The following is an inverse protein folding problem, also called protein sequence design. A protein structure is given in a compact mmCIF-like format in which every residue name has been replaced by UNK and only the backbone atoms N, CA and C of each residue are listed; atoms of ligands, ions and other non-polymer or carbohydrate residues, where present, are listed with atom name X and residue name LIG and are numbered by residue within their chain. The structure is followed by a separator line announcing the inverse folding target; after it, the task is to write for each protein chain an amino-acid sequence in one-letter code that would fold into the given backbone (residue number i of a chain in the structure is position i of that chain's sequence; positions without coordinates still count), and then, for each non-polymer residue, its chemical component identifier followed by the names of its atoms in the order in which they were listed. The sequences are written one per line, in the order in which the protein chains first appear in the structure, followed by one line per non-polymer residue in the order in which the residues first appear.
data_IF_772634901912
#
_entry.id   IF_772634901912
#
_cell.length_a   1.000
_cell.length_b   1.000
_cell.length_c   1.000
_cell.angle_alpha   90.00
_cell.angle_beta   90.00
_cell.angle_gamma   90.00
#
_symmetry.space_group_name_H-M   'P 1'
#
loop_
_entity.id
_entity.type
_entity.pdbx_description
1 polymer ?
#
# COMPACT_ATOMS: atom_id res chain seq x y z
N UNK A 1 -27.30 -47.40 55.90
CA UNK A 1 -27.15 -46.60 55.06
C UNK A 1 -27.36 -44.99 55.40
N UNK A 2 -26.49 -44.16 55.03
CA UNK A 2 -25.17 -44.41 54.34
C UNK A 2 -24.19 -43.90 54.87
N UNK A 3 -22.65 -44.32 54.91
CA UNK A 3 -21.68 -43.60 55.16
C UNK A 3 -21.18 -42.76 54.19
N UNK A 4 -20.77 -41.65 55.01
CA UNK A 4 -19.74 -40.05 54.56
C UNK A 4 -18.86 -40.69 53.86
N UNK A 5 -18.09 -40.38 53.14
CA UNK A 5 -17.20 -40.22 52.20
C UNK A 5 -16.64 -38.81 52.27
N UNK A 6 -15.97 -38.18 53.35
CA UNK A 6 -15.11 -36.92 52.65
C UNK A 6 -14.29 -37.48 52.00
N UNK A 7 -14.36 -36.83 50.39
CA UNK A 7 -13.20 -37.38 49.45
C UNK A 7 -12.42 -35.70 49.67
N UNK A 8 -11.15 -35.27 49.85
CA UNK A 8 -10.51 -34.09 49.96
C UNK A 8 -10.12 -34.32 48.63
N UNK A 9 -10.37 -32.96 47.84
CA UNK A 9 -10.50 -33.26 46.35
C UNK A 9 -9.01 -31.85 46.68
N UNK A 10 -7.84 -31.77 46.79
CA UNK A 10 -6.80 -31.43 46.57
C UNK A 10 -7.00 -30.32 45.25
N UNK A 11 -7.33 -29.73 45.54
CA UNK A 11 -6.78 -28.70 44.37
C UNK A 11 -5.78 -28.29 44.19
N UNK A 12 -4.60 -29.13 43.53
CA UNK A 12 -3.16 -28.63 42.87
C UNK A 12 -3.31 -27.44 42.30
N UNK A 13 -3.73 -26.18 43.08
CA UNK A 13 -3.26 -24.75 42.52
C UNK A 13 -1.98 -24.88 42.21
N UNK A 14 -1.88 -25.43 40.89
CA UNK A 14 -0.23 -24.96 39.87
C UNK A 14 0.43 -23.74 40.18
N UNK A 15 0.73 -23.81 40.44
CA UNK A 15 1.56 -22.20 40.41
C UNK A 15 1.87 -22.60 38.73
N UNK A 16 1.58 -21.76 37.84
CA UNK A 16 2.03 -21.94 36.85
C UNK A 16 3.14 -20.27 37.04
N UNK A 17 4.52 -20.80 36.89
CA UNK A 17 5.49 -20.09 37.00
C UNK A 17 5.69 -19.11 35.86
N UNK A 18 5.10 -17.98 36.50
CA UNK A 18 4.96 -16.81 35.66
C UNK A 18 6.45 -17.05 34.66
N UNK A 19 6.12 -16.37 33.24
CA UNK A 19 7.26 -17.04 32.21
C UNK A 19 7.83 -15.70 32.08
N UNK A 20 9.27 -16.02 32.40
CA UNK A 20 10.24 -14.97 32.90
C UNK A 20 10.91 -13.84 31.58
N UNK A 21 10.71 -12.78 31.97
CA UNK A 21 11.25 -12.01 30.58
C UNK A 21 10.21 -11.39 29.92
N UNK A 22 8.69 -11.57 30.08
CA UNK A 22 7.61 -11.36 29.14
C UNK A 22 7.81 -9.84 29.44
N UNK A 23 7.50 -9.01 27.88
CA UNK A 23 7.59 -7.29 27.81
C UNK A 23 6.46 -7.32 28.85
N UNK A 24 6.56 -6.25 30.02
CA UNK A 24 5.35 -6.04 30.54
C UNK A 24 5.53 -4.54 31.27
N UNK A 25 4.70 -3.27 30.88
CA UNK A 25 3.35 -3.80 30.13
C UNK A 25 4.05 -3.93 28.56
N UNK A 26 2.75 -4.61 28.12
CA UNK A 26 3.22 -4.97 26.57
C UNK A 26 3.14 -3.18 25.81
N UNK A 27 2.13 -2.87 26.38
CA UNK A 27 1.71 -1.44 25.39
C UNK A 27 1.51 -0.52 26.27
N UNK A 28 1.72 0.74 26.03
CA UNK A 28 1.06 2.02 26.83
C UNK A 28 0.96 3.08 25.96
N UNK A 29 -0.18 4.00 26.33
CA UNK A 29 -0.66 5.00 26.21
C UNK A 29 0.14 6.26 26.46
N UNK A 30 0.75 6.82 24.76
CA UNK A 30 1.80 7.83 24.58
C UNK A 30 1.44 9.22 23.98
N UNK A 31 -0.23 9.45 23.92
CA UNK A 31 -0.76 10.12 23.46
C UNK A 31 -2.62 10.11 22.98
N UNK A 32 -3.08 11.24 22.72
CA UNK A 32 -4.19 11.26 22.28
C UNK A 32 -4.44 10.15 20.93
N UNK A 33 -5.05 8.62 21.08
CA UNK A 33 -5.30 7.92 20.31
C UNK A 33 -3.49 7.30 19.60
N UNK A 34 -2.81 7.74 20.68
CA UNK A 34 -1.19 7.16 19.95
C UNK A 34 -1.15 6.04 21.66
N UNK A 35 -0.53 4.90 20.50
CA UNK A 35 -0.73 3.41 21.58
C UNK A 35 1.02 3.03 21.58
N UNK A 36 2.24 2.96 22.05
CA UNK A 36 3.19 2.95 22.25
C UNK A 36 3.88 1.39 22.13
N UNK A 37 4.50 0.40 21.43
CA UNK A 37 4.53 -1.15 22.01
C UNK A 37 5.98 -0.71 22.60
N UNK A 38 5.90 -1.63 23.50
CA UNK A 38 7.08 -1.59 24.20
C UNK A 38 7.89 -2.95 23.76
N UNK A 39 9.36 -2.71 23.57
CA UNK A 39 9.98 -3.40 23.05
C UNK A 39 9.75 -4.45 21.81
N UNK A 40 8.54 -3.64 21.02
CA UNK A 40 8.12 -4.29 19.61
C UNK A 40 7.35 -5.34 20.47
N UNK A 41 6.82 -5.48 21.52
CA UNK A 41 6.05 -6.79 22.34
C UNK A 41 6.91 -8.16 21.32
N UNK A 42 8.39 -8.41 21.55
CA UNK A 42 9.03 -9.83 21.32
C UNK A 42 8.50 -10.41 22.16
N UNK A 43 8.22 -10.49 23.20
CA UNK A 43 8.39 -11.56 24.45
C UNK A 43 6.97 -11.25 24.74
N UNK A 44 6.02 -11.94 24.57
CA UNK A 44 4.44 -11.94 24.67
C UNK A 44 4.17 -13.14 26.08
N UNK A 45 3.37 -12.97 27.16
CA UNK A 45 3.17 -14.37 27.53
C UNK A 45 1.81 -14.97 27.13
N UNK A 46 2.72 -16.41 27.08
CA UNK A 46 1.82 -17.38 26.79
C UNK A 46 0.53 -17.81 27.21
N UNK A 47 -0.76 -18.50 26.65
CA UNK A 47 -0.63 -18.65 25.52
C UNK A 47 -0.81 -17.19 24.43
N UNK A 48 -0.16 -16.86 23.47
CA UNK A 48 -0.61 -15.79 22.75
C UNK A 48 -1.07 -16.37 21.28
N UNK A 49 -2.07 -15.62 20.74
CA UNK A 49 -2.46 -16.52 18.99
C UNK A 49 -3.56 -14.90 18.30
N UNK A 50 -2.79 -15.02 17.36
CA UNK A 50 -3.12 -13.89 16.43
C UNK A 50 -4.15 -15.04 15.10
N UNK A 51 -5.79 -14.47 14.82
CA UNK A 51 -6.27 -15.28 13.55
C UNK A 51 -5.62 -15.02 12.48
N UNK A 52 -5.39 -15.71 11.73
CA UNK A 52 -4.43 -14.98 10.47
C UNK A 52 -6.07 -15.29 9.43
N UNK A 53 -6.06 -14.19 8.83
CA UNK A 53 -7.31 -13.86 7.58
C UNK A 53 -6.95 -14.46 6.71
N UNK A 54 -8.63 -15.35 6.06
CA UNK A 54 -7.96 -15.80 4.46
C UNK A 54 -9.20 -15.47 3.78
N UNK A 55 -9.18 -13.85 3.78
CA UNK A 55 -9.57 -13.51 2.68
C UNK A 55 -10.59 -11.90 3.42
N UNK A 56 -11.55 -11.85 4.21
CA UNK A 56 -12.83 -11.54 4.52
C UNK A 56 -12.35 -9.98 5.52
N UNK A 57 -11.18 -10.19 5.99
CA UNK A 57 -10.98 -9.19 6.97
C UNK A 57 -9.31 -8.99 7.19
N UNK A 58 -8.65 -8.30 6.82
CA UNK A 58 -6.78 -7.46 7.07
C UNK A 58 -7.11 -8.06 8.93
N UNK A 59 -6.21 -8.59 9.82
CA UNK A 59 -5.88 -8.65 10.88
C UNK A 59 -4.79 -7.17 11.36
N UNK A 60 -4.67 -6.70 12.67
CA UNK A 60 -4.16 -5.54 12.85
C UNK A 60 -3.01 -6.51 13.67
N UNK A 61 -2.06 -5.67 14.38
CA UNK A 61 -1.16 -6.06 15.83
C UNK A 61 -2.23 -6.67 16.79
N UNK A 62 -3.43 -4.99 16.85
CA UNK A 62 -4.64 -5.42 18.10
C UNK A 62 -5.31 -6.50 17.98
N UNK A 63 -5.40 -7.54 17.12
CA UNK A 63 -6.04 -8.38 16.93
C UNK A 63 -5.29 -9.39 18.05
N UNK A 64 -4.44 -9.64 18.49
CA UNK A 64 -3.46 -10.20 18.72
C UNK A 64 -3.70 -10.74 20.79
N UNK A 65 -5.03 -11.81 20.89
CA UNK A 65 -4.82 -12.59 21.62
C UNK A 65 -4.01 -12.92 22.78
N UNK A 66 -3.63 -12.73 23.98
CA UNK A 66 -2.55 -12.98 24.92
C UNK A 66 -2.91 -13.58 26.11
N UNK A 67 -2.63 -14.06 26.95
CA UNK A 67 -2.78 -14.84 28.25
C UNK A 67 -3.96 -14.79 28.85
N UNK A 68 -4.87 -15.18 29.64
CA UNK A 68 -6.16 -15.36 29.77
C UNK A 68 -7.29 -14.09 28.86
N UNK A 69 -6.92 -14.30 27.59
CA UNK A 69 -7.62 -13.91 26.28
C UNK A 69 -8.07 -12.38 27.08
N UNK A 70 -6.89 -11.72 26.96
CA UNK A 70 -6.58 -10.51 27.04
C UNK A 70 -6.24 -10.37 25.64
N UNK A 71 -7.09 -9.36 25.63
CA UNK A 71 -7.12 -8.41 24.19
C UNK A 71 -5.95 -6.98 24.39
N UNK A 72 -5.23 -7.19 23.43
CA UNK A 72 -4.40 -5.62 23.34
C UNK A 72 -5.40 -4.41 22.22
N UNK A 73 -6.40 -4.28 23.44
CA UNK A 73 -8.07 -3.34 23.04
C UNK A 73 -7.44 -2.31 23.00
N UNK A 74 -6.51 -1.52 23.38
CA UNK A 74 -6.21 -0.23 23.25
C UNK A 74 -4.97 0.22 21.90
N UNK A 75 -4.26 -0.65 22.11
CA UNK A 75 -3.59 -0.99 20.09
C UNK A 75 -4.74 -1.31 19.63
N UNK A 76 -5.62 -2.21 19.58
CA UNK A 76 -7.23 -2.18 18.49
C UNK A 76 -7.80 -0.96 18.15
N UNK A 77 -7.93 0.13 19.18
CA UNK A 77 -8.49 1.34 19.20
C UNK A 77 -7.38 2.68 18.96
N UNK A 78 -6.42 2.66 18.85
CA UNK A 78 -5.53 3.75 18.35
C UNK A 78 -5.33 4.24 16.91
N UNK A 79 -5.53 5.19 16.59
CA UNK A 79 -5.21 5.40 15.62
C UNK A 79 -3.83 5.63 14.55
N UNK A 80 -3.27 5.70 15.72
CA UNK A 80 -1.53 5.40 15.46
C UNK A 80 -0.84 4.73 16.90
N UNK A 81 -0.45 3.38 16.11
CA UNK A 81 0.63 2.78 17.19
C UNK A 81 2.17 2.45 16.78
N UNK A 82 2.71 3.02 17.95
CA UNK A 82 4.53 3.29 17.81
C UNK A 82 5.18 2.42 18.14
N UNK A 83 6.18 1.69 17.59
CA UNK A 83 6.91 0.81 17.55
C UNK A 83 8.27 0.91 18.00
N UNK A 84 8.84 2.31 17.24
CA UNK A 84 10.45 3.09 17.90
C UNK A 84 9.71 4.69 18.52
N UNK A 85 9.88 4.06 19.82
CA UNK A 85 9.07 5.41 20.97
C UNK A 85 9.50 6.45 20.36
N UNK A 86 10.96 7.16 20.15
CA UNK A 86 11.80 8.18 19.82
C UNK A 86 11.30 8.81 18.94
N UNK A 87 11.81 7.94 17.66
CA UNK A 87 11.55 7.81 16.16
C UNK A 87 9.86 8.44 15.72
N UNK A 88 8.70 7.44 15.99
CA UNK A 88 7.68 7.28 16.02
C UNK A 88 6.85 8.87 16.89
N UNK A 89 7.09 9.38 17.78
CA UNK A 89 6.31 10.23 18.65
C UNK A 89 7.58 11.80 17.83
N UNK A 90 8.92 11.49 17.00
CA UNK A 90 9.16 12.71 16.28
C UNK A 90 8.45 12.60 15.26
N UNK A 91 7.93 11.86 14.30
CA UNK A 91 7.12 11.22 12.88
C UNK A 91 6.17 12.57 13.53
N UNK A 92 5.24 11.61 14.38
CA UNK A 92 3.72 11.78 14.70
C UNK A 92 3.75 13.50 15.37
N UNK A 93 4.81 14.46 16.01
CA UNK A 93 4.62 15.33 16.42
C UNK A 93 3.91 15.75 17.20
N UNK A 94 3.85 17.19 17.79
CA UNK A 94 3.30 17.56 19.13
C UNK A 94 1.49 17.37 19.22
N UNK A 95 1.10 17.01 17.63
CA UNK A 95 -0.53 17.12 17.92
C UNK A 95 -0.86 16.33 16.77
N UNK A 96 -0.69 15.21 15.94
CA UNK A 96 -0.43 14.61 14.87
C UNK A 96 -2.69 13.89 15.32
N UNK A 97 -3.26 13.96 13.91
CA UNK A 97 -4.63 13.83 13.85
C UNK A 97 -4.35 12.88 12.88
N UNK A 98 -5.94 11.80 13.13
CA UNK A 98 -6.20 11.01 11.88
C UNK A 98 -7.80 11.47 11.91
N UNK A 99 -8.29 11.65 10.23
CA UNK A 99 -9.55 12.08 10.23
C UNK A 99 -9.91 11.21 8.79
N UNK A 100 -11.56 10.53 8.97
CA UNK A 100 -11.79 9.90 8.01
C UNK A 100 -12.95 11.22 7.39
N UNK A 101 -12.17 11.08 6.05
CA UNK A 101 -12.81 12.19 4.93
C UNK A 101 -14.15 11.91 4.30
N UNK A 102 -14.47 11.14 3.68
CA UNK A 102 -15.50 10.26 2.35
C UNK A 102 -15.75 9.10 2.42
N UNK A 103 -16.54 8.72 2.81
CA UNK A 103 -17.22 7.41 2.46
C UNK A 103 -17.10 7.38 0.64
N UNK A 104 -15.92 6.09 -0.14
CA UNK A 104 -16.50 6.04 -0.90
C UNK A 104 -17.10 4.10 -1.37
N UNK A 105 -16.99 3.68 -2.32
CA UNK A 105 -17.65 2.24 -2.69
C UNK A 105 -16.60 1.41 -1.94
N UNK A 106 -16.49 0.10 -2.39
CA UNK A 106 -15.90 -0.73 -1.98
C UNK A 106 -14.52 -1.32 -3.07
N UNK A 107 -14.89 -0.48 -3.92
CA UNK A 107 -13.83 -0.80 -5.19
C UNK A 107 -12.55 -0.48 -4.50
N UNK A 108 -11.79 -0.83 -5.29
CA UNK A 108 -10.56 -0.19 -5.31
C UNK A 108 -10.16 0.91 -5.57
N UNK A 109 -9.64 1.64 -4.75
CA UNK A 109 -9.27 2.68 -5.28
C UNK A 109 -7.57 3.26 -4.87
N UNK A 110 -7.64 4.16 -5.92
CA UNK A 110 -6.03 3.80 -6.00
C UNK A 110 -5.17 5.17 -6.79
N UNK A 111 -4.13 4.92 -7.06
CA UNK A 111 -3.29 6.32 -7.64
C UNK A 111 -3.16 7.22 -7.63
N UNK A 112 -3.52 7.92 -6.01
CA UNK A 112 -3.53 8.89 -5.60
C UNK A 112 -2.36 10.28 -6.27
N UNK A 113 -2.65 11.34 -6.62
CA UNK A 113 -1.44 12.33 -7.47
C UNK A 113 -1.62 13.58 -6.90
N UNK A 114 -1.18 13.98 -6.42
CA UNK A 114 -1.25 15.55 -5.92
C UNK A 114 -0.56 16.11 -6.93
N UNK A 115 -1.57 17.23 -7.59
CA UNK A 115 -1.13 18.40 -8.23
C UNK A 115 -1.46 19.56 -7.58
N UNK A 116 -0.05 19.95 -7.15
CA UNK A 116 0.30 21.55 -6.35
C UNK A 116 -0.34 22.64 -7.12
N UNK A 117 -0.35 22.65 -8.56
CA UNK A 117 -0.41 23.87 -8.59
C UNK A 117 -1.92 24.49 -8.73
N UNK A 118 -3.07 23.02 -8.89
CA UNK A 118 -4.32 23.05 -8.59
C UNK A 118 -4.46 23.29 -7.81
N UNK A 119 -3.99 22.76 -6.56
CA UNK A 119 -4.25 22.12 -5.21
C UNK A 119 -5.60 21.05 -5.16
N UNK A 120 -5.24 20.09 -5.80
CA UNK A 120 -6.35 18.65 -6.12
C UNK A 120 -5.28 17.82 -6.26
N UNK A 121 -6.42 16.93 -5.62
CA UNK A 121 -5.68 15.17 -5.14
C UNK A 121 -6.48 14.72 -6.38
N UNK A 122 -5.74 13.64 -7.25
CA UNK A 122 -6.25 12.91 -7.90
C UNK A 122 -6.15 11.56 -7.61
N UNK A 123 -7.04 10.67 -7.81
CA UNK A 123 -6.86 9.26 -7.66
C UNK A 123 -8.06 8.28 -8.28
N UNK A 124 -8.08 7.33 -8.79
CA UNK A 124 -8.59 6.18 -9.38
C UNK A 124 -9.51 5.49 -8.85
N UNK A 125 -10.48 4.84 -9.26
CA UNK A 125 -11.74 3.79 -9.14
C UNK A 125 -11.62 2.68 -9.84
N UNK A 126 -10.99 1.65 -9.70
CA UNK A 126 -10.73 0.14 -10.62
C UNK A 126 -12.46 -0.47 -10.73
N UNK A 127 -12.42 -1.42 -9.99
CA UNK A 127 -13.80 -1.96 -9.50
C UNK A 127 -13.91 -2.80 -8.05
N UNK A 128 -15.07 -3.69 -7.95
CA UNK A 128 -16.25 -3.58 -8.90
C UNK A 128 -16.83 -2.74 -8.95
N UNK A 129 -17.95 -1.56 -9.91
CA UNK A 129 -17.44 -2.96 -11.11
C UNK A 129 -16.67 -1.87 -12.26
N UNK A 130 -16.82 -2.94 -13.01
CA UNK A 130 -15.84 -2.60 -14.30
C UNK A 130 -16.02 -1.92 -15.17
N UNK A 131 -15.24 -1.57 -16.18
CA UNK A 131 -15.49 -0.47 -16.92
C UNK A 131 -16.19 0.71 -16.47
N UNK A 132 -15.32 0.87 -15.45
CA UNK A 132 -15.18 2.75 -14.78
C UNK A 132 -14.58 3.32 -15.02
N UNK A 133 -15.38 4.81 -15.79
CA UNK A 133 -13.97 5.39 -16.53
C UNK A 133 -13.72 6.69 -16.01
N UNK A 134 -14.49 7.60 -14.92
CA UNK A 134 -14.14 8.41 -14.20
C UNK A 134 -13.37 7.78 -13.31
N UNK A 135 -12.15 9.42 -12.98
CA UNK A 135 -11.34 8.80 -11.96
C UNK A 135 -11.94 10.09 -10.31
N UNK A 136 -11.50 10.02 -9.78
CA UNK A 136 -12.58 11.18 -8.49
C UNK A 136 -11.03 11.92 -8.15
N UNK A 137 -11.55 13.52 -8.11
CA UNK A 137 -10.48 14.71 -7.22
C UNK A 137 -11.19 14.71 -6.32
N UNK A 138 -10.41 15.18 -5.10
CA UNK A 138 -10.89 15.72 -3.90
C UNK A 138 -9.89 17.26 -4.26
N UNK A 139 -10.91 17.52 -4.03
CA UNK A 139 -10.32 19.85 -4.56
C UNK A 139 -10.30 20.05 -2.72
N UNK A 140 -8.70 20.51 -2.66
CA UNK A 140 -8.28 21.30 -1.68
C UNK A 140 -8.71 22.15 -1.25
N UNK A 141 -9.11 23.50 -2.11
CA UNK A 141 -9.29 24.12 -1.97
C UNK A 141 -10.61 24.33 -1.58
N UNK A 142 -11.64 23.59 -1.10
CA UNK A 142 -12.54 24.22 -0.30
C UNK A 142 -12.31 23.68 0.99
N UNK A 143 -13.29 24.36 1.91
CA UNK A 143 -12.78 23.85 3.41
C UNK A 143 -15.12 23.63 4.10
N UNK A 144 -15.24 22.15 4.37
CA UNK A 144 -14.51 21.07 3.93
C UNK A 144 -13.68 20.57 2.72
N UNK A 145 -13.07 20.11 2.37
CA UNK A 145 -12.81 19.56 0.99
C UNK A 145 -13.79 18.65 0.22
N UNK A 146 -13.81 18.86 -0.61
CA UNK A 146 -14.96 17.55 -1.59
C UNK A 146 -14.31 17.43 -2.56
N UNK A 147 -15.53 16.01 -2.95
CA UNK A 147 -14.87 14.59 -3.63
C UNK A 147 -15.65 15.29 -4.66
N UNK A 148 -15.42 14.70 -6.33
CA UNK A 148 -16.18 14.31 -7.04
C UNK A 148 -15.51 13.87 -8.15
N UNK A 149 -16.33 13.26 -9.12
CA UNK A 149 -15.52 12.77 -10.44
C UNK A 149 -15.11 13.50 -11.43
N UNK A 150 -14.06 13.38 -12.36
CA UNK A 150 -13.71 13.96 -13.59
C UNK A 150 -12.98 13.05 -14.30
N UNK A 151 -13.53 13.26 -15.46
CA UNK A 151 -13.67 12.17 -16.50
C UNK A 151 -12.15 13.27 -17.91
N UNK A 152 -10.95 12.20 -18.33
CA UNK A 152 -10.07 12.99 -18.63
C UNK A 152 -10.75 12.66 -20.37
N UNK A 153 -9.74 13.45 -21.21
CA UNK A 153 -9.87 13.35 -22.55
C UNK A 153 -8.90 12.89 -23.53
N UNK A 154 -8.60 11.82 -24.30
CA UNK A 154 -9.58 10.15 -23.63
C UNK A 154 -9.74 10.13 -22.74
N UNK A 155 -10.60 9.30 -22.29
CA UNK A 155 -10.84 8.77 -20.82
C UNK A 155 -9.77 7.59 -20.63
N UNK A 156 -9.05 7.83 -18.94
CA UNK A 156 -8.11 6.10 -19.00
C UNK A 156 -9.40 5.32 -18.32
N UNK A 157 -8.74 4.24 -19.16
CA UNK A 157 -9.60 2.72 -18.13
C UNK A 157 -9.14 2.13 -16.98
N UNK A 158 -8.96 2.50 -15.77
CA UNK A 158 -8.57 1.64 -14.53
C UNK A 158 -7.00 2.09 -14.43
N UNK A 159 -6.57 3.43 -14.49
CA UNK A 159 -5.47 3.90 -14.11
C UNK A 159 -4.94 3.32 -12.60
N UNK A 160 -4.30 2.81 -12.12
CA UNK A 160 -3.82 2.59 -10.81
C UNK A 160 -2.67 2.86 -9.95
N UNK A 161 -1.87 2.94 -10.88
CA UNK A 161 -0.47 4.09 -10.16
C UNK A 161 -0.57 5.01 -11.18
N UNK A 162 0.33 5.88 -10.38
CA UNK A 162 0.46 7.40 -10.50
C UNK A 162 1.16 8.08 -9.99
N UNK A 163 1.70 9.31 -10.62
CA UNK A 163 2.93 9.84 -10.33
C UNK A 163 2.61 11.58 -10.69
N UNK A 164 3.04 12.66 -10.18
CA UNK A 164 3.40 13.47 -10.74
C UNK A 164 4.80 13.94 -11.48
N UNK A 165 4.62 14.63 -12.37
CA UNK A 165 6.22 14.52 -13.36
C UNK A 165 6.09 15.85 -14.34
N UNK A 166 7.08 16.86 -14.10
CA UNK A 166 6.91 17.64 -15.25
C UNK A 166 5.48 18.29 -15.78
N UNK A 167 4.78 19.00 -14.70
CA UNK A 167 3.74 19.43 -14.78
C UNK A 167 2.49 18.90 -15.40
N UNK A 168 2.94 17.20 -15.08
CA UNK A 168 1.92 16.25 -16.11
C UNK A 168 1.40 15.21 -15.02
N UNK A 169 0.65 14.64 -15.16
CA UNK A 169 -0.16 13.07 -14.28
C UNK A 169 0.08 12.09 -14.98
N UNK A 170 1.76 11.33 -14.66
CA UNK A 170 1.63 9.33 -15.56
C UNK A 170 1.17 8.94 -14.66
N UNK A 171 -0.01 8.00 -15.49
CA UNK A 171 -0.58 6.84 -15.12
C UNK A 171 -0.32 5.78 -15.84
N UNK A 172 -0.37 4.52 -14.70
CA UNK A 172 -0.26 3.27 -15.28
C UNK A 172 -1.99 2.67 -15.30
N UNK A 173 -2.22 2.58 -17.13
CA UNK A 173 -3.66 2.16 -17.13
C UNK A 173 -3.49 0.89 -16.83
N UNK A 174 -4.14 -0.13 -16.08
CA UNK A 174 -4.55 -1.09 -15.99
C UNK A 174 -5.31 -1.79 -16.70
N UNK A 175 -6.61 -1.24 -17.14
CA UNK A 175 -7.54 -1.50 -17.69
C UNK A 175 -7.28 -2.04 -19.14
N UNK A 176 -7.84 -3.08 -19.66
CA UNK A 176 -7.98 -3.79 -21.24
C UNK A 176 -9.75 -4.02 -21.65
N UNK A 177 -10.03 -3.36 -22.63
CA UNK A 177 -11.30 -3.67 -22.93
C UNK A 177 -11.53 -3.31 -24.21
N UNK A 178 -11.66 -4.10 -25.04
CA UNK A 178 -11.96 -3.86 -26.96
C UNK A 178 -13.03 -2.42 -26.55
N UNK A 179 -13.79 -2.20 -26.03
CA UNK A 179 -15.37 -1.43 -26.51
C UNK A 179 -15.67 -0.72 -24.90
N UNK A 180 -14.51 -0.27 -24.09
CA UNK A 180 -14.75 0.82 -23.21
C UNK A 180 -14.20 1.99 -23.73
N UNK A 181 -15.33 3.46 -23.03
CA UNK A 181 -15.47 4.52 -23.75
C UNK A 181 -15.12 4.43 -25.18
N UNK A 182 -16.13 3.79 -25.56
CA UNK A 182 -16.20 4.17 -27.40
C UNK A 182 -15.40 3.47 -27.93
N UNK A 183 -14.51 2.40 -27.87
CA UNK A 183 -12.89 2.14 -28.62
C UNK A 183 -12.61 1.00 -27.79
N UNK A 184 -11.20 0.89 -27.90
CA UNK A 184 -9.96 -0.17 -27.55
C UNK A 184 -9.12 0.32 -26.69
N UNK A 185 -9.22 -0.07 -25.25
CA UNK A 185 -8.28 0.51 -24.36
C UNK A 185 -7.38 -0.88 -23.92
N UNK A 186 -6.70 -1.18 -23.95
CA UNK A 186 -4.98 -1.58 -23.41
C UNK A 186 -4.25 -1.06 -22.38
N UNK A 187 -3.71 -1.91 -21.61
CA UNK A 187 -3.04 -2.05 -20.48
C UNK A 187 -1.75 -0.82 -21.64
N UNK A 188 -1.48 0.40 -20.27
CA UNK A 188 -0.16 1.52 -21.04
C UNK A 188 0.63 2.46 -19.85
N UNK A 189 1.51 2.97 -20.02
CA UNK A 189 1.62 4.27 -19.55
C UNK A 189 1.07 5.22 -20.48
N UNK A 190 0.63 6.29 -19.58
CA UNK A 190 -0.62 7.43 -20.11
C UNK A 190 -0.16 9.01 -19.21
N UNK A 191 0.32 9.70 -20.08
CA UNK A 191 0.05 11.16 -19.36
C UNK A 191 -1.23 11.90 -19.33
N UNK A 192 -1.75 12.59 -18.47
CA UNK A 192 -2.79 13.42 -18.44
C UNK A 192 -2.06 14.74 -17.89
N UNK A 193 -2.60 15.68 -18.71
CA UNK A 193 -1.98 17.16 -18.61
C UNK A 193 -3.31 17.53 -18.08
N UNK A 194 -2.94 17.94 -16.74
CA UNK A 194 -4.07 18.72 -15.67
C UNK A 194 -4.59 20.22 -16.52
N UNK A 195 -3.69 20.68 -17.02
CA UNK A 195 -4.14 22.16 -17.92
C UNK A 195 -5.33 22.28 -18.78
N UNK A 196 -4.88 21.25 -19.64
CA UNK A 196 -5.67 21.06 -20.79
C UNK A 196 -6.66 19.73 -20.71
N UNK A 197 -6.94 18.84 -19.50
CA UNK A 197 -7.75 17.55 -19.77
C UNK A 197 -7.02 16.47 -20.26
N UNK A 198 -5.93 16.81 -21.45
CA UNK A 198 -5.42 15.73 -22.01
C UNK A 198 -4.82 14.14 -21.88
N UNK A 199 -5.24 13.20 -22.43
CA UNK A 199 -4.28 12.12 -22.08
C UNK A 199 -3.40 11.88 -23.53
N UNK A 200 -2.42 11.15 -23.39
CA UNK A 200 -1.57 10.58 -24.08
C UNK A 200 -0.91 9.56 -23.83
N UNK A 201 -0.97 8.49 -24.55
CA UNK A 201 -0.35 6.99 -24.71
C UNK A 201 1.53 7.96 -24.76
N UNK A 202 2.26 6.51 -23.92
CA UNK A 202 3.27 6.57 -23.57
C UNK A 202 4.20 5.32 -23.88
N UNK A 203 3.32 4.24 -23.41
CA UNK A 203 3.93 2.48 -24.16
C UNK A 203 2.91 2.02 -24.26
N UNK A 204 2.42 1.13 -24.54
CA UNK A 204 1.41 0.02 -24.18
C UNK A 204 1.41 -1.64 -24.88
N UNK A 205 3.08 -1.84 -25.15
CA UNK A 205 3.71 -3.46 -25.26
C UNK A 205 4.85 -3.24 -24.81
N UNK A 206 5.31 -4.65 -24.66
CA UNK A 206 6.78 -5.43 -24.90
C UNK A 206 6.98 -5.92 -26.24
N UNK A 207 7.55 -5.50 -26.79
CA UNK A 207 7.80 -6.22 -28.11
C UNK A 207 6.61 -6.99 -29.20
N UNK A 208 5.35 -5.94 -29.02
CA UNK A 208 4.15 -6.60 -29.42
C UNK A 208 3.16 -7.22 -28.48
N UNK A 209 4.14 -7.76 -27.23
CA UNK A 209 2.55 -8.62 -25.93
C UNK A 209 2.26 -7.09 -25.50
N UNK A 210 0.97 -7.11 -24.67
CA UNK A 210 0.13 -6.56 -23.69
C UNK A 210 0.91 -6.62 -22.69
N UNK A 211 1.35 -5.65 -21.83
CA UNK A 211 1.65 -5.54 -20.58
C UNK A 211 0.21 -6.04 -19.79
N UNK A 212 0.73 -7.00 -18.57
CA UNK A 212 -0.55 -7.73 -17.80
C UNK A 212 -1.10 -6.54 -16.90
N UNK A 213 -0.62 -5.96 -16.53
CA UNK A 213 -1.20 -4.77 -15.33
C UNK A 213 0.12 -3.52 -15.11
N UNK A 214 -0.01 -2.88 -15.55
CA UNK A 214 0.91 -1.78 -15.06
C UNK A 214 0.41 -1.47 -14.13
N UNK A 215 0.59 -1.45 -13.15
CA UNK A 215 0.14 -1.63 -11.51
C UNK A 215 0.50 -0.01 -10.78
N UNK A 216 2.10 0.24 -10.28
CA UNK A 216 2.53 0.93 -9.45
C UNK A 216 3.78 1.81 -10.48
N UNK A 217 4.17 2.63 -10.49
CA UNK A 217 5.07 3.77 -11.05
C UNK A 217 5.69 4.56 -10.06
N UNK A 218 7.01 4.89 -10.65
CA UNK A 218 8.07 5.32 -10.15
C UNK A 218 8.95 6.35 -11.49
N UNK A 219 9.02 7.98 -10.94
CA UNK A 219 10.21 8.54 -11.75
C UNK A 219 11.41 8.17 -11.70
N UNK A 220 12.63 7.82 -12.08
CA UNK A 220 13.95 7.63 -11.02
C UNK A 220 14.48 9.49 -11.27
N UNK A 221 14.73 9.93 -9.85
CA UNK A 221 14.81 11.51 -10.16
C UNK A 221 15.95 11.99 -10.56
N UNK A 222 17.25 11.23 -11.06
CA UNK A 222 17.95 11.47 -11.99
C UNK A 222 17.78 11.35 -13.42
N UNK A 223 17.26 10.54 -13.99
CA UNK A 223 17.58 10.11 -15.31
C UNK A 223 15.93 10.48 -15.88
N UNK A 224 14.62 10.59 -15.58
CA UNK A 224 13.78 10.91 -15.91
C UNK A 224 13.13 9.45 -16.40
N UNK A 225 13.23 8.41 -16.43
CA UNK A 225 13.34 6.93 -16.59
C UNK A 225 11.82 6.63 -15.86
N UNK A 226 11.16 6.24 -16.44
CA UNK A 226 9.75 5.45 -16.08
C UNK A 226 10.08 3.95 -15.42
N UNK A 227 9.85 3.50 -13.81
CA UNK A 227 10.19 2.32 -13.57
C UNK A 227 8.67 1.39 -12.89
N UNK A 228 8.11 0.78 -13.62
CA UNK A 228 6.73 0.25 -13.06
C UNK A 228 6.45 -1.39 -13.17
N UNK A 229 5.67 -1.51 -12.48
CA UNK A 229 5.35 -2.99 -12.03
C UNK A 229 4.70 -3.67 -12.82
N UNK A 230 4.20 -4.75 -13.16
CA UNK A 230 3.54 -5.27 -14.21
C UNK A 230 3.00 -6.85 -13.78
N UNK A 231 2.49 -6.77 -12.19
CA UNK A 231 1.44 -8.50 -11.97
C UNK A 231 0.81 -8.74 -13.05
N UNK A 232 -0.24 -9.81 -12.30
CA UNK A 232 -1.17 -10.02 -13.07
C UNK A 232 -2.83 -9.76 -12.53
N UNK A 233 -2.74 -8.56 -12.04
CA UNK A 233 -4.06 -8.19 -10.95
C UNK A 233 -5.44 -7.80 -11.90
N UNK A 234 -4.98 -6.88 -12.94
CA UNK A 234 -6.07 -6.85 -14.12
C UNK A 234 -6.57 -8.26 -14.19
N UNK A 235 -6.40 -9.36 -14.89
CA UNK A 235 -6.76 -10.71 -14.99
C UNK A 235 -7.48 -11.20 -14.02
N UNK A 236 -6.88 -10.99 -12.78
CA UNK A 236 -7.61 -11.61 -11.63
C UNK A 236 -9.11 -10.80 -10.96
N UNK A 237 -8.79 -9.64 -11.35
CA UNK A 237 -10.24 -8.65 -10.81
C UNK A 237 -11.00 -8.44 -12.59
N UNK A 238 -11.01 -9.17 -13.31
CA UNK A 238 -11.64 -8.76 -14.77
C UNK A 238 -12.03 -7.05 -14.99
N UNK A 239 -10.57 -6.60 -14.86
CA UNK A 239 -10.62 -5.43 -15.69
C UNK A 239 -9.99 -5.57 -16.83
N UNK A 240 -9.47 -6.67 -17.59
CA UNK A 240 -8.34 -6.94 -19.05
C UNK A 240 -9.58 -8.33 -19.28
N UNK A 241 -10.00 -8.25 -20.35
CA UNK A 241 -10.38 -9.19 -21.25
C UNK A 241 -9.24 -9.95 -22.68
N UNK A 242 -8.33 -10.08 -21.73
CA UNK A 242 -7.28 -10.45 -22.29
C UNK A 242 -6.10 -11.18 -21.31
N UNK A 243 -6.23 -12.42 -21.27
CA UNK A 243 -4.80 -13.44 -20.13
C UNK A 243 -3.51 -13.15 -20.52
N UNK A 244 -2.98 -12.86 -19.79
CA UNK A 244 -1.57 -12.80 -18.98
C UNK A 244 -0.57 -12.87 -20.24
N UNK A 245 0.21 -12.08 -20.98
CA UNK A 245 1.00 -12.93 -22.22
C UNK A 245 2.53 -12.45 -21.65
N UNK A 246 2.84 -11.82 -20.44
CA UNK A 246 3.90 -12.07 -20.30
C UNK A 246 4.50 -12.52 -18.38
N UNK A 247 5.14 -12.83 -18.34
CA UNK A 247 5.53 -12.79 -16.72
C UNK A 247 5.63 -12.08 -16.32
N UNK A 248 5.10 -12.06 -14.94
CA UNK A 248 5.02 -10.90 -13.74
C UNK A 248 6.50 -10.12 -13.43
N UNK A 249 6.47 -9.46 -14.11
CA UNK A 249 8.11 -8.13 -13.75
C UNK A 249 7.71 -6.98 -13.80
N UNK A 250 9.10 -6.09 -13.44
CA UNK A 250 9.55 -4.75 -13.23
C UNK A 250 10.23 -4.44 -14.24
N UNK A 251 9.70 -3.48 -14.87
CA UNK A 251 9.87 -2.51 -16.28
C UNK A 251 10.64 -1.02 -15.87
N UNK A 252 11.31 -0.79 -16.55
CA UNK A 252 11.74 0.70 -17.14
C UNK A 252 11.36 0.49 -18.21
N UNK A 253 11.11 2.10 -18.66
CA UNK A 253 10.87 2.56 -19.43
C UNK A 253 11.75 4.40 -19.83
N UNK A 254 12.25 4.21 -21.17
CA UNK A 254 13.35 5.60 -20.93
C UNK A 254 12.81 6.33 -22.28
N UNK A 255 12.39 7.66 -21.84
CA UNK A 255 11.26 8.53 -22.89
C UNK A 255 12.09 8.81 -23.93
N UNK A 256 13.18 8.91 -23.79
CA UNK A 256 13.87 9.60 -24.63
C UNK A 256 14.26 8.76 -25.77
N UNK A 257 14.46 7.50 -25.54
CA UNK A 257 14.65 6.08 -26.79
C UNK A 257 13.92 5.49 -27.10
N UNK A 258 12.69 5.52 -26.20
CA UNK A 258 11.22 4.33 -26.34
C UNK A 258 12.19 3.19 -25.83
N UNK A 259 12.64 3.00 -25.42
CA UNK A 259 13.07 1.55 -25.13
C UNK A 259 12.55 1.25 -23.86
N UNK A 260 12.01 0.06 -23.40
CA UNK A 260 11.98 -0.46 -22.26
C UNK A 260 12.50 -2.21 -21.75
N UNK A 261 13.14 -1.96 -21.08
CA UNK A 261 14.14 -3.12 -20.11
C UNK A 261 13.28 -3.46 -19.14
N UNK A 262 13.64 -4.72 -19.15
CA UNK A 262 13.46 -5.98 -17.84
C UNK A 262 14.70 -4.71 -16.38
N UNK A 263 13.56 -4.82 -15.72
CA UNK A 263 14.42 -4.53 -14.28
C UNK A 263 14.62 -5.84 -12.99
N UNK A 264 13.05 -6.23 -12.85
CA UNK A 264 13.06 -7.90 -12.10
C UNK A 264 12.19 -8.52 -12.65
N UNK A 265 12.75 -9.39 -12.26
CA UNK A 265 12.00 -10.91 -13.05
C UNK A 265 11.67 -11.78 -11.74
N UNK A 266 11.89 -11.20 -10.40
CA UNK A 266 12.07 -12.47 -9.38
C UNK A 266 11.38 -12.74 -8.39
N UNK A 267 10.64 -11.00 -8.22
CA UNK A 267 9.40 -10.68 -7.44
C UNK A 267 8.04 -11.19 -7.98
N UNK A 268 7.12 -11.96 -6.89
CA UNK A 268 6.32 -13.07 -7.66
C UNK A 268 4.72 -12.16 -8.04
N UNK A 269 4.47 -11.34 -8.08
CA UNK A 269 3.38 -9.92 -7.62
C UNK A 269 4.13 -8.70 -7.09
N UNK A 270 4.71 -7.87 -8.32
CA UNK A 270 5.34 -6.59 -8.12
C UNK A 270 4.14 -5.80 -7.83
N UNK A 271 4.17 -4.68 -7.04
CA UNK A 271 2.86 -3.94 -6.61
C UNK A 271 3.78 -2.32 -6.75
N UNK A 272 3.76 -1.67 -5.40
CA UNK A 272 4.37 -0.96 -4.97
C UNK A 272 6.00 -0.65 -5.63
N UNK A 273 6.00 0.78 -6.19
CA UNK A 273 7.65 1.34 -6.10
C UNK A 273 7.94 2.51 -5.92
N UNK A 274 8.82 3.16 -4.68
CA UNK A 274 9.52 4.30 -4.79
C UNK A 274 11.02 4.21 -5.01
N UNK A 275 11.76 5.65 -5.19
CA UNK A 275 12.90 5.60 -4.92
C UNK A 275 13.35 6.21 -3.62
N UNK A 276 14.21 6.39 -3.10
CA UNK A 276 15.10 7.12 -1.96
C UNK A 276 15.20 8.54 -3.03
N UNK A 277 14.96 9.72 -2.03
CA UNK A 277 15.05 11.05 -2.50
C UNK A 277 16.54 11.15 -3.45
N UNK A 278 17.54 10.42 -3.44
CA UNK A 278 18.71 11.16 -4.44
C UNK A 278 18.45 9.80 -5.86
N UNK A 279 17.38 8.77 -5.42
CA UNK A 279 17.63 7.78 -6.56
C UNK A 279 18.49 6.63 -6.26
N UNK A 280 19.34 6.43 -5.20
CA UNK A 280 20.19 4.94 -5.31
C UNK A 280 19.84 3.85 -4.64
N UNK A 281 18.47 3.83 -4.20
CA UNK A 281 17.78 2.98 -3.73
C UNK A 281 16.46 2.95 -4.42
N UNK A 282 16.10 1.73 -5.29
CA UNK A 282 14.70 1.38 -5.54
C UNK A 282 13.86 0.06 -4.38
N UNK A 283 12.97 0.82 -3.84
CA UNK A 283 11.39 -0.11 -3.27
C UNK A 283 11.09 -0.82 -4.07
N UNK A 284 10.88 -2.08 -4.17
CA UNK A 284 9.26 -2.77 -4.49
C UNK A 284 8.25 -3.75 -3.99
N UNK A 285 7.54 -3.55 -3.59
CA UNK A 285 6.64 -4.98 -2.76
C UNK A 285 6.66 -5.74 -3.76
N UNK A 286 6.73 -7.02 -2.99
CA UNK A 286 6.04 -8.18 -3.15
C UNK A 286 4.57 -9.06 -2.48
N UNK A 287 3.97 -8.66 -3.44
CA UNK A 287 2.39 -9.08 -2.69
C UNK A 287 2.04 -10.38 -3.26
N UNK A 288 2.61 -11.38 -3.73
CA UNK A 288 2.42 -12.72 -4.25
C UNK A 288 1.64 -13.64 -3.35
N UNK A 289 1.65 -12.97 -1.68
CA UNK A 289 0.39 -13.64 -1.13
C UNK A 289 -0.98 -13.48 -1.72
N UNK A 290 -0.87 -12.57 -2.83
CA UNK A 290 -2.86 -12.50 -3.28
C UNK A 290 -2.08 -13.08 -4.83
N UNK A 291 -2.30 -14.31 -5.01
CA UNK A 291 -2.25 -14.80 -6.41
C UNK A 291 -3.08 -16.10 -7.05
N UNK A 292 -3.58 -16.01 -8.53
CA UNK A 292 -4.47 -16.87 -8.86
C UNK A 292 -4.01 -17.43 -10.07
N UNK A 293 -4.63 -18.27 -10.19
CA UNK A 293 -4.25 -19.02 -12.23
C UNK A 293 -4.81 -18.06 -12.92
N UNK A 294 -3.82 -18.20 -13.89
CA UNK A 294 -3.94 -17.34 -15.26
C UNK A 294 -4.62 -17.43 -16.52
N UNK A 295 -4.78 -19.22 -16.60
CA UNK A 295 -5.75 -19.86 -17.38
C UNK A 295 -7.10 -19.25 -17.95
N UNK A 296 -7.14 -18.90 -19.11
CA UNK A 296 -8.37 -18.23 -19.62
C UNK A 296 -9.63 -19.23 -19.26
N UNK A 297 -9.57 -20.80 -18.73
CA UNK A 297 -10.63 -21.58 -18.84
C UNK A 297 -11.19 -21.98 -17.36
N UNK A 298 -9.80 -21.29 -16.60
CA UNK A 298 -10.01 -20.67 -14.77
C UNK A 298 -11.16 -19.70 -14.56
N UNK A 299 -11.20 -18.76 -15.28
CA UNK A 299 -12.20 -17.24 -15.63
C UNK A 299 -11.13 -16.86 -14.28
N UNK A 300 -11.47 -15.35 -13.98
CA UNK A 300 -10.93 -14.24 -13.12
C UNK A 300 -11.69 -14.91 -11.83
N UNK A 301 -10.17 -14.97 -10.92
CA UNK A 301 -10.28 -15.61 -9.47
C UNK A 301 -10.65 -14.60 -8.53
N UNK A 302 -10.48 -13.46 -8.61
CA UNK A 302 -10.75 -12.41 -8.11
C UNK A 302 -9.05 -12.50 -7.05
N UNK A 303 -8.56 -12.08 -6.05
CA UNK A 303 -8.25 -11.46 -5.28
C UNK A 303 -7.70 -12.88 -4.27
N UNK A 304 -7.04 -14.03 -4.24
CA UNK A 304 -7.53 -14.84 -3.15
C UNK A 304 -5.97 -15.33 -2.10
N UNK A 305 -6.26 -14.82 -0.83
CA UNK A 305 -5.14 -14.31 0.18
C UNK A 305 -4.55 -15.55 0.53
N UNK A 306 -3.31 -15.73 0.67
CA UNK A 306 -2.56 -16.52 1.38
C UNK A 306 -1.65 -15.72 2.46
N UNK A 307 -1.53 -16.00 3.38
CA UNK A 307 -0.89 -15.10 4.50
C UNK A 307 0.72 -15.83 4.33
N UNK A 308 0.59 -17.02 4.20
CA UNK A 308 2.16 -17.86 4.03
C UNK A 308 3.06 -17.42 3.35
N UNK A 309 2.62 -16.50 2.17
CA UNK A 309 3.66 -16.25 1.28
C UNK A 309 3.82 -14.99 0.86
N UNK A 310 4.69 -14.43 0.47
CA UNK A 310 5.23 -13.31 0.13
C UNK A 310 4.44 -11.87 -0.24
N UNK A 311 4.55 -11.40 1.06
CA UNK A 311 3.98 -10.15 1.82
C UNK A 311 5.10 -8.84 1.87
N UNK A 312 6.11 -9.01 1.54
CA UNK A 312 7.48 -8.59 1.32
C UNK A 312 8.39 -7.34 0.72
N UNK A 313 8.55 -6.40 1.34
CA UNK A 313 9.68 -5.29 0.63
C UNK A 313 10.72 -5.32 0.41
N UNK A 314 11.07 -5.33 -0.97
CA UNK A 314 12.21 -5.33 -1.56
C UNK A 314 13.19 -3.86 -1.53
N UNK A 315 14.43 -3.87 -1.54
CA UNK A 315 15.08 -2.71 -1.81
C UNK A 315 16.73 -3.79 -2.69
N UNK A 316 16.69 -2.40 -3.72
CA UNK A 316 17.50 -2.38 -4.72
C UNK A 316 18.73 -1.25 -4.58
N UNK A 317 19.88 -1.57 -4.64
CA UNK A 317 20.72 -0.51 -5.04
C UNK A 317 20.73 -0.02 -6.33
N UNK A 318 20.39 0.75 -7.01
CA UNK A 318 20.31 1.95 -8.64
C UNK A 318 21.60 1.67 -8.71
N UNK A 319 22.04 1.64 -10.21
CA UNK A 319 23.37 1.31 -10.55
C UNK A 319 23.72 3.03 -10.85
N UNK A 320 25.31 3.71 -10.85
CA UNK A 320 25.61 4.83 -11.00
C UNK A 320 24.80 5.61 -12.22
N UNK A 321 24.69 5.19 -13.30
CA UNK A 321 23.99 6.18 -14.18
C UNK A 321 22.60 5.39 -14.22
N UNK A 322 21.56 5.18 -13.26
CA UNK A 322 20.36 5.54 -12.75
C UNK A 322 19.59 4.46 -13.63
N UNK A 323 20.54 3.00 -14.23
CA UNK A 323 19.57 2.14 -14.92
C UNK A 323 19.35 0.62 -14.56
N UNK A 324 19.94 0.33 -13.51
CA UNK A 324 19.51 -1.32 -13.50
C UNK A 324 19.62 -0.90 -11.51
N UNK A 325 18.60 -2.11 -11.19
CA UNK A 325 18.78 -2.40 -10.17
C UNK A 325 19.33 -3.82 -9.86
N UNK A 326 19.88 -4.03 -8.43
CA UNK A 326 21.08 -4.65 -8.06
C UNK A 326 20.88 -4.74 -6.14
N UNK A 327 21.64 -6.00 -6.57
CA UNK A 327 21.55 -6.63 -4.82
C UNK A 327 20.30 -6.38 -4.07
N UNK A 328 19.40 -7.15 -4.71
CA UNK A 328 17.81 -7.35 -4.31
C UNK A 328 18.06 -7.81 -2.72
N UNK A 329 17.43 -7.54 -2.29
CA UNK A 329 17.54 -7.89 -0.50
C UNK A 329 16.20 -7.44 0.33
N UNK A 330 15.65 -8.86 1.20
CA UNK A 330 13.83 -8.32 1.77
C UNK A 330 14.36 -7.37 2.96
N UNK A 331 13.85 -6.30 2.89
CA UNK A 331 13.61 -5.42 4.57
C UNK A 331 12.93 -5.34 5.26
N UNK A 332 11.60 -5.70 4.78
CA UNK A 332 10.24 -5.67 5.35
C UNK A 332 9.28 -6.73 5.30
N UNK A 333 9.11 -7.36 6.31
CA UNK A 333 7.39 -8.60 5.94
C UNK A 333 6.55 -7.76 6.53
N UNK A 334 5.30 -7.68 5.81
CA UNK A 334 3.92 -6.86 6.27
C UNK A 334 3.64 -7.21 7.60
N UNK A 335 3.33 -7.13 8.71
CA UNK A 335 2.17 -7.58 9.67
C UNK A 335 0.99 -7.69 9.43
N UNK A 336 0.42 -7.23 8.68
CA UNK A 336 -1.09 -7.42 8.37
C UNK A 336 -1.08 -7.84 7.10
N UNK A 337 -1.54 -7.48 5.92
CA UNK A 337 -2.34 -8.25 4.61
C UNK A 337 -0.77 -7.98 4.04
N UNK A 338 -0.83 -7.30 2.66
CA UNK A 338 0.25 -7.12 1.94
C UNK A 338 0.37 -5.91 1.47
N UNK A 339 1.87 -5.41 1.77
CA UNK A 339 2.33 -4.16 1.26
C UNK A 339 1.91 -3.34 -0.08
N UNK A 340 1.13 -2.80 -0.66
CA UNK A 340 0.27 -2.29 -1.56
C UNK A 340 1.03 -1.56 -2.03
N UNK A 341 0.32 -0.09 -2.07
CA UNK A 341 1.03 1.45 -2.16
C UNK A 341 2.46 1.58 -1.18
N UNK A 342 3.46 1.56 -2.12
CA UNK A 342 4.65 2.33 -1.33
C UNK A 342 5.16 3.59 -1.80
N UNK A 343 5.74 4.72 -0.76
CA UNK A 343 6.17 6.35 -0.79
C UNK A 343 7.18 5.79 -0.12
N UNK A 344 8.30 6.93 -0.68
CA UNK A 344 9.51 7.03 0.38
C UNK A 344 9.15 8.58 0.81
N UNK A 345 9.31 8.84 2.42
CA UNK A 345 8.96 10.26 2.42
C UNK A 345 10.53 11.02 2.24
N UNK A 346 10.83 12.36 2.48
CA UNK A 346 11.79 13.05 2.30
C UNK A 346 13.36 13.11 2.81
N UNK A 347 12.68 12.42 4.25
CA UNK A 347 14.22 11.94 5.13
C UNK A 347 14.68 10.45 4.63
N UNK A 348 13.81 10.09 3.92
CA UNK A 348 14.22 8.24 3.45
C UNK A 348 13.54 7.74 4.20
N UNK A 349 12.39 7.68 5.05
CA UNK A 349 11.65 6.91 5.62
C UNK A 349 10.58 6.22 4.99
N UNK A 350 9.98 5.28 5.04
CA UNK A 350 9.24 4.35 3.58
C UNK A 350 8.06 4.17 4.24
N UNK A 351 6.85 4.19 3.43
CA UNK A 351 6.08 4.19 3.78
C UNK A 351 5.09 3.00 2.69
N UNK A 352 4.19 1.85 3.48
CA UNK A 352 4.15 1.02 3.35
C UNK A 352 1.70 1.07 3.41
N UNK A 353 1.67 0.24 2.02
CA UNK A 353 0.16 0.57 2.63
C UNK A 353 -0.56 -1.41 3.11
N UNK A 354 -0.49 -1.96 4.42
CA UNK A 354 -0.61 -3.09 4.51
C UNK A 354 -1.75 -3.59 5.17
N UNK A 355 -2.66 -3.11 4.72
CA UNK A 355 -4.20 -3.70 5.29
C UNK A 355 -4.70 -2.84 5.57
N UNK A 356 -5.28 -2.84 6.86
CA UNK A 356 -6.03 -1.51 7.80
C UNK A 356 -5.06 -0.64 8.55
N UNK A 357 -4.40 -0.10 7.64
CA UNK A 357 -3.48 1.10 7.92
C UNK A 357 -1.94 1.26 6.75
N UNK A 358 -1.49 1.87 7.55
CA UNK A 358 0.55 2.07 6.38
C UNK A 358 1.45 2.25 7.41
N UNK A 359 1.93 1.30 7.23
CA UNK A 359 3.71 1.25 8.23
C UNK A 359 4.31 2.29 7.56
N UNK A 360 5.45 2.60 8.74
CA UNK A 360 5.89 3.70 8.44
C UNK A 360 7.59 2.93 9.25
N UNK A 361 8.49 2.75 7.85
CA UNK A 361 9.81 2.19 8.43
C UNK A 361 10.96 2.94 8.11
N UNK A 362 11.89 2.60 8.65
CA UNK A 362 13.69 3.64 8.34
C UNK A 362 13.95 2.68 7.69
N UNK A 363 14.83 3.40 6.69
CA UNK A 363 15.88 2.10 5.10
C UNK A 363 16.32 1.54 5.35
N UNK A 364 16.23 0.81 6.57
CA UNK A 364 16.80 -1.03 7.07
C UNK A 364 15.60 -2.02 7.10
N UNK A 365 14.36 -1.14 6.92
CA UNK A 365 13.14 -2.14 6.86
C UNK A 365 12.47 -2.34 8.56
N UNK A 366 13.08 -1.81 9.26
CA UNK A 366 12.88 -1.37 10.65
C UNK A 366 11.26 -0.78 10.95
N UNK A 367 10.25 -1.44 11.39
CA UNK A 367 9.12 -0.59 11.91
C UNK A 367 8.97 0.25 13.20
N UNK A 368 8.41 1.57 12.38
CA UNK A 368 8.59 3.08 13.38
C UNK A 368 7.06 3.19 14.22
N UNK A 369 6.21 3.06 13.49
CA UNK A 369 4.94 3.04 13.19
C UNK A 369 3.81 2.63 12.23
N UNK A 370 2.64 2.60 12.76
CA UNK A 370 1.83 1.93 11.83
C UNK A 370 0.52 2.95 12.12
N UNK A 371 0.08 4.00 11.09
CA UNK A 371 -1.17 4.18 11.29
C UNK A 371 -2.01 3.46 10.94
N UNK A 372 -3.57 3.55 11.97
CA UNK A 372 -4.73 2.48 11.81
C UNK A 372 -5.87 3.17 10.68
N UNK A 373 -6.45 2.28 10.02
CA UNK A 373 -7.45 2.84 9.70
C UNK A 373 -8.81 1.59 9.52
N UNK A 374 -9.96 1.89 9.57
CA UNK A 374 -10.94 1.15 9.56
C UNK A 374 -11.42 0.44 8.03
N UNK A 375 -10.49 0.96 7.37
CA UNK A 375 -10.70 0.32 5.39
C UNK A 375 -9.37 -0.09 5.42
N UNK A 376 -9.04 -1.09 4.21
CA UNK A 376 -8.12 -1.30 3.80
C UNK A 376 -7.48 -0.38 2.67
N UNK A 377 -6.29 0.22 3.33
CA UNK A 377 -5.73 1.35 2.72
C UNK A 377 -5.03 0.53 1.36
N UNK A 378 -4.87 0.97 -0.05
CA UNK A 378 -4.52 0.66 -1.18
C UNK A 378 -3.54 1.29 -1.54
N UNK A 379 -3.63 2.27 -1.49
CA UNK A 379 -1.98 3.82 -1.78
C UNK A 379 -2.51 5.44 -0.95
N UNK A 380 -1.67 6.41 -1.14
CA UNK A 380 -1.66 7.30 -0.09
C UNK A 380 -0.87 8.28 -0.60
N UNK A 381 -0.89 9.73 -0.62
CA UNK A 381 0.03 10.96 -1.62
C UNK A 381 -0.29 11.93 -0.14
N UNK A 382 0.91 12.63 0.39
CA UNK A 382 1.10 14.05 0.78
C UNK A 382 0.81 14.97 -0.32
N UNK A 383 0.15 15.70 0.38
CA UNK A 383 -0.55 17.21 -0.05
C UNK A 383 0.04 18.26 1.21
N UNK A 384 -0.25 19.89 0.35
CA UNK A 384 -0.45 21.39 1.25
C UNK A 384 1.12 21.29 1.27
N UNK A 385 1.48 22.55 1.13
CA UNK A 385 2.99 23.07 0.80
C UNK A 385 4.11 22.57 1.50
N UNK A 386 3.77 22.23 2.83
CA UNK A 386 4.96 21.37 3.61
C UNK A 386 4.85 19.81 2.78
N UNK A 387 3.84 19.45 2.04
CA UNK A 387 4.10 18.20 2.20
C UNK A 387 3.86 17.35 2.83
N UNK A 388 3.19 17.46 4.33
CA UNK A 388 2.97 17.34 5.61
C UNK A 388 1.20 16.67 5.91
N UNK A 389 0.49 16.96 4.89
CA UNK A 389 -1.03 16.33 4.95
C UNK A 389 -0.56 15.03 4.40
N UNK A 390 -0.91 13.86 5.09
CA UNK A 390 -1.24 12.32 4.12
C UNK A 390 -2.50 11.99 3.64
N UNK A 391 -2.91 11.92 2.66
CA UNK A 391 -4.41 11.41 2.25
C UNK A 391 -4.12 9.88 1.63
N UNK A 392 -4.86 9.30 2.66
CA UNK A 392 -5.24 7.85 2.71
C UNK A 392 -6.33 7.30 1.52
N UNK A 393 -6.11 6.18 0.97
CA UNK A 393 -7.24 5.78 0.13
C UNK A 393 -7.75 4.08 0.03
N UNK A 394 -8.38 3.70 -0.16
CA UNK A 394 -9.02 2.57 -0.70
C UNK A 394 -10.34 1.75 -0.73
N UNK A 395 -9.99 0.69 -0.49
CA UNK A 395 -11.33 -0.24 -0.05
C UNK A 395 -12.75 0.57 0.80
N UNK A 396 -13.75 1.51 0.57
CA UNK A 396 -14.40 1.63 1.16
C UNK A 396 -14.29 3.54 2.37
N UNK A 397 -13.17 3.81 1.70
CA UNK A 397 -12.77 4.79 2.94
C UNK A 397 -11.41 6.11 2.22
N UNK A 398 -11.62 6.81 2.52
CA UNK A 398 -10.71 8.21 2.05
C UNK A 398 -10.41 8.64 3.26
N UNK A 399 -9.60 8.88 3.38
CA UNK A 399 -8.95 9.85 5.19
C UNK A 399 -7.60 10.91 4.43
N UNK A 400 -7.52 11.15 6.19
CA UNK A 400 -6.18 12.83 6.09
C UNK A 400 -5.99 12.40 7.36
N UNK A 401 -4.66 12.58 7.58
CA UNK A 401 -3.65 12.61 8.62
C UNK A 401 -2.73 13.91 8.63
N UNK A 402 -2.58 14.18 9.84
CA UNK A 402 -1.47 15.57 10.31
C UNK A 402 -0.72 14.95 10.94
N UNK A 403 0.73 15.14 10.70
CA UNK A 403 2.24 14.94 11.55
C UNK A 403 2.96 15.35 10.71
N UNK A 404 4.55 15.44 11.28
CA UNK A 404 5.44 15.83 10.88
C UNK A 404 6.49 15.47 9.45
N UNK A 405 6.25 14.12 9.26
CA UNK A 405 6.55 13.53 8.33
C UNK A 405 6.56 14.27 7.06
N UNK A 406 7.03 14.70 6.30
CA UNK A 406 7.06 15.13 5.14
C UNK A 406 7.39 14.61 3.84
N UNK A 407 7.13 14.55 2.57
CA UNK A 407 6.71 13.77 1.58
C UNK A 407 8.41 14.53 0.64
N UNK A 408 8.19 14.11 -0.15
CA UNK A 408 9.45 14.08 -1.45
C UNK A 408 8.63 15.70 -2.23
N UNK A 409 9.87 16.28 -2.62
CA UNK A 409 9.40 17.48 -3.22
C UNK A 409 8.76 16.91 -4.96
N UNK A 410 7.85 17.55 -5.21
CA UNK A 410 6.97 16.85 -6.45
C UNK A 410 7.54 17.96 -7.53
N UNK A 411 8.37 17.22 -8.94
CA UNK A 411 8.89 17.36 -9.41
C UNK A 411 8.31 17.96 -10.80
#
# INVERSE_FOLDING_TARGET
MRLASLQSQLLLAGCACAQSGITAPISEVCGPSVTCINRYANVLPYHFFRNVSTLEAPTTFGDTTVANGSALSEVKSADFVVFDKERGLEILGSKPSYEFMFAVSEAVHEAPVYVASQNKLYLSQLAPPAGYLPQLVVDLNQDPPTLSEFLSEPPVYAPNGGTFHNGKIIWGASGGNRSVGGGEQRVSLRTLDPETNKTTNLVNNYYGYYFNTIDDLAVHPKTGDIWFTDPHYSWFNALTDTPPQLPSASYRYNASSGAVMVVDDSIGQPNGIAFNPDGTTVYISDTAAISGPVDPNAGHPGTPFNTTHRRTVYAFDVSADGTQALNKRPIYLAAGFVPDGLKVAANGYILAGTGQGVDVLDPVGQLLLTIQTNYTVQNFAWTGPELKTLWLMGNGGISKVEWELAGQQLN
#
